data_IF_503568209227
#
_entry.id   IF_503568209227
#
_cell.length_a   1.000
_cell.length_b   1.000
_cell.length_c   1.000
_cell.angle_alpha   90.00
_cell.angle_beta   90.00
_cell.angle_gamma   90.00
#
_symmetry.space_group_name_H-M   'P 1'
#
loop_
_entity.id
_entity.type
_entity.pdbx_description
1 polymer ?
#
# COMPACT_ATOMS: atom_id res chain seq x y z
N UNK A 1 -13.32 13.30 -12.87
CA UNK A 1 -13.51 14.96 -13.36
C UNK A 1 -11.95 15.63 -13.46
N UNK A 2 -11.30 16.28 -14.20
CA UNK A 2 -10.32 17.32 -13.78
C UNK A 2 -10.90 18.50 -14.15
N UNK A 3 -10.22 19.26 -12.97
CA UNK A 3 -11.02 21.02 -12.56
C UNK A 3 -9.93 21.61 -13.11
N UNK A 4 -10.56 22.28 -14.29
CA UNK A 4 -9.47 23.23 -14.99
C UNK A 4 -8.20 24.04 -14.25
N UNK A 5 -7.43 24.20 -13.73
CA UNK A 5 -6.46 24.86 -13.04
C UNK A 5 -6.29 26.26 -13.60
N UNK A 6 -6.06 26.45 -15.06
CA UNK A 6 -5.84 27.98 -15.99
C UNK A 6 -6.95 28.80 -16.17
N UNK A 7 -8.41 28.08 -16.33
CA UNK A 7 -9.75 29.17 -16.67
C UNK A 7 -10.46 29.14 -15.43
N UNK A 8 -10.56 30.60 -14.67
CA UNK A 8 -11.12 30.66 -13.77
C UNK A 8 -13.06 30.15 -14.06
N UNK A 9 -13.36 30.32 -14.98
CA UNK A 9 -14.77 29.79 -15.35
C UNK A 9 -14.95 28.30 -15.40
N UNK A 10 -14.28 27.46 -16.09
CA UNK A 10 -14.22 26.24 -16.09
C UNK A 10 -13.77 25.71 -14.93
N UNK A 11 -13.14 26.34 -13.83
CA UNK A 11 -12.55 25.99 -12.75
C UNK A 11 -13.68 25.85 -11.38
N UNK A 12 -14.45 27.09 -11.93
CA UNK A 12 -15.70 27.23 -10.85
C UNK A 12 -17.13 26.20 -11.26
N UNK A 13 -17.21 26.01 -12.61
CA UNK A 13 -18.01 25.61 -13.33
C UNK A 13 -17.44 23.73 -12.71
N UNK A 14 -16.48 23.55 -12.58
CA UNK A 14 -15.88 22.50 -11.93
C UNK A 14 -16.34 22.19 -10.80
N UNK A 15 -15.79 23.10 -9.90
CA UNK A 15 -16.21 22.82 -8.10
C UNK A 15 -17.62 22.54 -7.91
N UNK A 16 -18.72 23.56 -9.01
CA UNK A 16 -19.91 23.28 -8.85
C UNK A 16 -20.84 22.06 -9.13
N UNK A 17 -19.79 21.60 -10.25
CA UNK A 17 -20.15 20.12 -10.40
C UNK A 17 -20.27 19.40 -9.66
N UNK A 18 -18.86 19.39 -9.06
CA UNK A 18 -18.44 18.29 -7.98
C UNK A 18 -19.31 17.55 -7.20
N UNK A 19 -20.61 18.47 -6.54
CA UNK A 19 -21.48 18.14 -5.49
C UNK A 19 -22.29 16.65 -6.58
N UNK A 20 -22.80 17.29 -7.44
CA UNK A 20 -23.84 16.10 -8.58
C UNK A 20 -22.70 14.69 -8.72
N UNK A 21 -21.35 14.89 -9.06
CA UNK A 21 -20.65 13.65 -9.35
C UNK A 21 -19.92 13.04 -8.24
N UNK A 22 -20.34 13.78 -7.23
CA UNK A 22 -20.21 12.92 -5.62
C UNK A 22 -21.33 12.18 -5.07
N UNK A 23 -22.53 13.00 -5.40
CA UNK A 23 -23.89 11.95 -5.17
C UNK A 23 -24.42 11.06 -5.89
N UNK A 24 -23.49 10.77 -7.11
CA UNK A 24 -23.35 9.60 -8.00
C UNK A 24 -22.85 8.63 -7.79
N UNK A 25 -21.70 8.91 -7.15
CA UNK A 25 -20.33 8.05 -6.52
C UNK A 25 -20.63 7.44 -5.25
N UNK A 26 -20.42 5.72 -5.63
CA UNK A 26 -20.98 5.13 -4.77
C UNK A 26 -19.71 4.75 -3.74
N UNK A 27 -18.67 5.11 -4.34
CA UNK A 27 -17.01 4.81 -3.00
C UNK A 27 -16.31 6.39 -3.56
N UNK A 28 -15.30 6.28 -2.55
CA UNK A 28 -14.62 7.87 -2.83
C UNK A 28 -12.89 6.99 -2.83
N UNK A 29 -12.25 6.81 -3.58
CA UNK A 29 -10.90 6.25 -3.98
C UNK A 29 -9.84 7.24 -3.33
N UNK A 30 -8.97 7.49 -1.97
CA UNK A 30 -8.32 8.43 -1.90
C UNK A 30 -6.92 8.31 -2.04
N UNK A 31 -6.43 8.36 -2.87
CA UNK A 31 -4.96 8.15 -2.91
C UNK A 31 -4.16 9.28 -2.05
N UNK A 32 -3.70 9.05 -0.80
CA UNK A 32 -3.44 9.50 0.24
C UNK A 32 -1.93 9.76 -0.04
N UNK A 33 -1.57 11.01 0.31
CA UNK A 33 -0.25 11.71 0.76
C UNK A 33 0.15 12.54 2.63
N UNK A 34 1.29 12.60 2.50
CA UNK A 34 1.04 13.02 3.47
C UNK A 34 0.85 14.07 4.33
N UNK A 35 0.63 15.10 2.75
CA UNK A 35 0.11 16.85 3.33
C UNK A 35 -1.29 16.45 2.35
N UNK A 36 -1.90 15.00 2.41
CA UNK A 36 -3.69 15.09 2.45
C UNK A 36 -4.77 15.92 3.36
N UNK A 37 -4.55 15.67 4.89
CA UNK A 37 -4.97 16.35 5.07
C UNK A 37 -4.36 17.60 5.71
N UNK A 38 -3.21 18.30 5.33
CA UNK A 38 -3.32 19.71 5.33
C UNK A 38 -4.13 20.75 4.30
N UNK A 39 -4.04 20.11 3.36
CA UNK A 39 -5.02 20.47 2.25
C UNK A 39 -6.53 21.01 2.00
N UNK A 40 -7.22 21.98 2.29
CA UNK A 40 -8.45 22.36 2.57
C UNK A 40 -9.61 21.83 1.89
N UNK A 41 -9.29 21.99 -0.04
CA UNK A 41 -10.43 21.30 -0.92
C UNK A 41 -10.04 19.54 -0.76
N UNK A 42 -8.38 19.24 -0.42
CA UNK A 42 -9.03 17.88 0.01
C UNK A 42 -10.11 17.14 1.02
N UNK A 43 -10.17 17.70 2.00
CA UNK A 43 -10.94 17.63 3.12
C UNK A 43 -12.28 17.88 2.60
N UNK A 44 -12.61 18.74 2.09
CA UNK A 44 -13.87 19.23 1.29
C UNK A 44 -14.53 18.25 0.71
N UNK A 45 -13.72 17.65 -0.43
CA UNK A 45 -13.83 16.69 -1.30
C UNK A 45 -14.85 15.14 -0.51
N UNK A 46 -13.88 15.39 0.66
CA UNK A 46 -14.08 13.88 1.61
C UNK A 46 -15.52 14.50 2.97
N UNK A 47 -15.41 15.58 3.07
CA UNK A 47 -16.53 16.20 3.67
C UNK A 47 -18.03 16.12 2.96
N UNK A 48 -18.10 16.62 1.69
CA UNK A 48 -18.97 16.59 0.69
C UNK A 48 -19.18 15.38 0.45
N UNK A 49 -18.29 14.32 0.22
CA UNK A 49 -18.95 12.93 0.09
C UNK A 49 -19.60 12.17 0.85
N UNK A 50 -19.01 12.36 2.51
CA UNK A 50 -19.84 11.77 3.73
C UNK A 50 -21.05 12.54 3.91
N UNK A 51 -20.80 13.89 3.40
CA UNK A 51 -22.23 14.56 3.78
C UNK A 51 -23.56 14.19 3.06
N UNK A 52 -22.73 13.63 1.76
CA UNK A 52 -23.37 13.54 0.41
C UNK A 52 -23.92 11.80 0.39
N UNK A 53 -23.19 10.97 0.91
CA UNK A 53 -23.46 9.55 1.00
C UNK A 53 -23.24 8.68 2.42
N UNK A 54 -24.19 9.04 3.29
CA UNK A 54 -24.13 8.91 4.66
C UNK A 54 -23.92 7.17 4.99
N UNK A 55 -23.36 6.45 3.64
CA UNK A 55 -23.22 5.26 3.86
C UNK A 55 -22.07 4.83 2.55
N UNK A 56 -21.67 5.88 2.04
CA UNK A 56 -20.57 5.36 1.13
C UNK A 56 -19.47 4.82 1.28
N UNK A 57 -18.94 4.15 0.54
CA UNK A 57 -17.19 3.48 1.05
C UNK A 57 -16.08 4.61 0.43
N UNK A 58 -15.43 5.28 1.64
CA UNK A 58 -14.39 5.88 1.77
C UNK A 58 -13.18 4.66 1.51
N UNK A 59 -11.51 4.22 0.63
CA UNK A 59 -11.07 3.69 0.20
C UNK A 59 -10.08 4.33 0.08
N UNK A 60 -9.27 4.35 1.12
CA UNK A 60 -8.11 4.82 1.17
C UNK A 60 -6.83 3.61 0.70
N UNK A 61 -6.13 4.08 -0.54
CA UNK A 61 -4.80 3.96 -1.16
C UNK A 61 -3.57 4.53 -0.88
N UNK A 62 -2.92 3.20 -0.48
CA UNK A 62 -1.47 3.98 -0.01
C UNK A 62 -0.63 3.83 -1.66
N UNK A 63 -0.23 5.15 -2.56
CA UNK A 63 0.04 5.57 -3.23
C UNK A 63 1.22 4.46 -3.47
N UNK A 64 2.51 5.09 -2.27
CA UNK A 64 3.86 4.42 -1.67
C UNK A 64 3.82 3.10 -1.72
N UNK A 65 2.93 2.54 -1.29
CA UNK A 65 2.82 0.79 -1.31
C UNK A 65 3.54 0.24 -2.04
N UNK A 66 2.59 1.13 -3.56
CA UNK A 66 2.76 -0.02 -4.77
C UNK A 66 3.70 0.47 -5.28
N UNK A 67 4.51 2.10 -5.15
CA UNK A 67 6.27 2.41 -5.75
C UNK A 67 7.39 1.20 -5.00
N UNK A 68 7.08 1.52 -3.89
CA UNK A 68 8.10 -0.02 -2.68
C UNK A 68 8.11 -1.02 -3.16
N UNK A 69 6.93 -1.70 -3.46
CA UNK A 69 6.87 -3.10 -4.11
C UNK A 69 7.75 -3.25 -5.03
N UNK A 70 7.41 -2.31 -6.58
CA UNK A 70 7.97 -1.80 -7.16
C UNK A 70 9.31 -1.80 -7.24
N UNK A 71 10.00 -1.06 -6.55
CA UNK A 71 11.62 -0.74 -6.31
C UNK A 71 11.83 -1.97 -5.73
N UNK A 72 11.25 -2.83 -4.98
CA UNK A 72 12.27 -3.73 -4.62
C UNK A 72 11.67 -4.86 -5.72
N UNK A 73 11.02 -5.27 -6.51
CA UNK A 73 10.49 -6.35 -7.31
C UNK A 73 12.19 -5.36 -8.40
N UNK A 74 11.97 -4.47 -8.84
CA UNK A 74 13.16 -4.16 -9.43
C UNK A 74 14.49 -4.46 -9.04
N UNK A 75 14.53 -4.22 -7.97
CA UNK A 75 16.40 -4.21 -7.28
C UNK A 75 16.80 -5.62 -7.08
N UNK A 76 15.25 -6.51 -6.66
CA UNK A 76 15.26 -8.41 -6.46
C UNK A 76 15.70 -8.60 -8.05
N UNK A 77 15.22 -8.21 -8.96
CA UNK A 77 15.50 -8.92 -10.07
C UNK A 77 16.83 -8.21 -10.65
N UNK A 78 17.42 -7.04 -10.28
CA UNK A 78 18.62 -6.53 -10.84
C UNK A 78 19.58 -7.23 -10.41
N UNK A 79 20.09 -7.44 -8.84
CA UNK A 79 20.45 -8.33 -8.30
C UNK A 79 20.96 -9.49 -8.90
N UNK A 80 19.16 -10.30 -9.06
CA UNK A 80 19.21 -11.62 -9.50
C UNK A 80 20.27 -11.59 -10.92
N UNK A 81 19.86 -10.54 -11.76
CA UNK A 81 20.92 -10.85 -13.12
C UNK A 81 22.21 -10.25 -12.82
N UNK A 82 22.44 -9.21 -12.40
CA UNK A 82 23.70 -8.95 -11.90
C UNK A 82 24.64 -9.85 -11.32
N UNK A 83 24.11 -10.76 -10.44
CA UNK A 83 24.98 -11.79 -10.20
C UNK A 83 24.85 -13.02 -10.71
N UNK A 84 23.75 -13.29 -11.61
CA UNK A 84 23.69 -14.42 -12.94
C UNK A 84 24.88 -13.95 -14.25
N UNK A 85 24.91 -12.95 -14.17
CA UNK A 85 25.52 -12.18 -15.14
C UNK A 85 27.10 -12.65 -14.90
N UNK A 86 27.79 -12.27 -14.01
CA UNK A 86 28.79 -12.33 -12.97
C UNK A 86 29.17 -13.89 -13.62
N UNK A 87 28.19 -14.79 -12.81
CA UNK A 87 28.13 -16.10 -13.07
C UNK A 87 28.87 -16.99 -14.45
N UNK A 88 27.95 -16.31 -14.94
CA UNK A 88 28.07 -16.79 -16.66
C UNK A 88 29.06 -16.69 -17.61
N UNK A 89 29.59 -15.81 -17.14
CA UNK A 89 31.03 -14.86 -18.10
C UNK A 89 32.11 -15.85 -17.39
N UNK A 90 32.08 -16.61 -16.14
CA UNK A 90 33.52 -16.89 -15.70
C UNK A 90 34.18 -16.04 -14.68
N UNK A 91 33.92 -14.99 -14.74
CA UNK A 91 34.54 -14.12 -13.89
C UNK A 91 34.71 -14.32 -12.27
N UNK A 92 34.50 -15.78 -12.18
CA UNK A 92 34.66 -16.68 -11.11
C UNK A 92 36.09 -16.14 -10.30
N UNK A 93 36.67 -16.55 -11.22
CA UNK A 93 38.49 -16.01 -10.31
C UNK A 93 38.75 -14.17 -10.25
N UNK A 94 37.78 -13.84 -10.04
CA UNK A 94 37.59 -12.17 -9.52
C UNK A 94 36.82 -11.89 -8.54
N UNK A 95 37.33 -10.71 -7.92
CA UNK A 95 36.20 -9.77 -6.95
C UNK A 95 34.72 -9.79 -7.58
N UNK A 96 34.64 -9.58 -8.86
CA UNK A 96 33.70 -8.97 -9.55
C UNK A 96 31.94 -9.79 -8.59
N UNK A 97 31.71 -10.99 -8.70
CA UNK A 97 30.48 -11.55 -7.98
C UNK A 97 30.76 -11.39 -6.86
N UNK A 98 31.41 -10.89 -6.30
CA UNK A 98 31.39 -10.31 -4.94
C UNK A 98 31.17 -8.96 -4.84
N UNK A 99 31.58 -8.37 -5.56
CA UNK A 99 31.06 -6.45 -5.84
C UNK A 99 29.93 -6.54 -6.36
N UNK A 100 28.89 -7.38 -7.13
CA UNK A 100 27.91 -7.59 -7.40
C UNK A 100 27.14 -8.06 -6.90
N UNK A 101 26.86 -8.72 -6.04
CA UNK A 101 26.48 -8.89 -4.44
C UNK A 101 26.64 -7.94 -3.86
N UNK A 102 27.26 -7.03 -3.85
CA UNK A 102 27.40 -6.09 -2.43
C UNK A 102 26.65 -4.74 -3.03
N UNK A 103 26.86 -4.60 -5.03
CA UNK A 103 26.31 -3.46 -5.13
C UNK A 103 24.40 -3.66 -4.98
N UNK A 104 24.14 -5.16 -5.67
CA UNK A 104 22.53 -5.49 -5.66
C UNK A 104 22.34 -5.29 -3.96
N UNK A 105 22.73 -5.79 -3.18
CA UNK A 105 22.45 -5.65 -1.36
C UNK A 105 22.34 -4.26 -0.87
N UNK A 106 23.08 -3.47 -1.57
CA UNK A 106 22.85 -1.61 -1.12
C UNK A 106 22.10 -1.16 -1.38
N UNK A 107 21.49 -1.80 -3.03
CA UNK A 107 20.14 -0.77 -3.29
C UNK A 107 18.90 -1.36 -2.52
N UNK A 108 19.17 -2.88 -1.93
CA UNK A 108 18.04 -3.56 -1.36
C UNK A 108 18.17 -2.85 0.75
N UNK A 109 18.98 -2.59 0.61
CA UNK A 109 19.30 -1.81 2.01
C UNK A 109 19.04 0.04 2.03
N UNK A 110 19.06 0.33 0.59
CA UNK A 110 17.99 2.01 0.34
C UNK A 110 16.78 1.49 0.33
N UNK A 111 16.18 0.60 -0.21
CA UNK A 111 14.91 0.39 0.03
C UNK A 111 14.43 0.13 0.78
N UNK A 112 14.83 -0.91 1.89
CA UNK A 112 15.10 -0.62 3.15
C UNK A 112 14.87 0.74 4.02
N UNK A 113 15.37 1.78 4.02
CA UNK A 113 15.78 2.69 4.09
C UNK A 113 14.18 3.49 3.87
N UNK A 114 14.04 3.68 2.60
CA UNK A 114 12.77 4.59 1.75
C UNK A 114 11.68 3.46 2.36
N UNK A 115 11.50 2.46 2.84
CA UNK A 115 10.40 1.83 3.11
C UNK A 115 9.97 1.92 4.37
N UNK A 116 11.14 2.39 5.45
CA UNK A 116 10.95 2.75 6.79
C UNK A 116 10.42 4.17 7.02
N UNK A 117 10.56 5.15 5.81
CA UNK A 117 10.43 6.46 5.67
C UNK A 117 9.02 6.62 5.36
N UNK A 118 8.58 5.11 4.56
CA UNK A 118 6.80 5.76 3.89
C UNK A 118 6.15 5.11 5.16
N UNK A 119 6.63 4.20 5.80
CA UNK A 119 5.57 3.37 6.95
C UNK A 119 5.98 5.20 8.22
N UNK A 120 7.06 5.65 7.99
CA UNK A 120 6.74 6.72 9.32
C UNK A 120 5.32 7.53 8.62
N UNK A 121 5.64 8.20 7.48
CA UNK A 121 4.73 9.25 6.91
C UNK A 121 3.31 8.37 7.36
N UNK A 122 3.17 7.08 7.07
CA UNK A 122 2.24 6.86 7.32
C UNK A 122 1.64 6.24 8.75
N UNK A 123 2.45 6.02 9.83
CA UNK A 123 1.98 6.88 11.18
C UNK A 123 1.61 8.09 11.41
N UNK A 124 2.97 8.87 10.88
CA UNK A 124 1.87 10.23 11.02
C UNK A 124 0.77 10.63 10.82
N UNK A 125 0.24 9.97 9.30
CA UNK A 125 -1.06 10.62 9.14
C UNK A 125 -2.07 10.19 9.93
N UNK A 126 -2.34 8.61 10.91
CA UNK A 126 -2.80 8.38 11.58
C UNK A 126 -2.82 9.06 13.21
N UNK A 127 -2.04 10.20 13.23
CA UNK A 127 -1.71 11.10 14.22
C UNK A 127 -2.23 12.79 13.71
N UNK A 128 -1.57 12.45 11.98
CA UNK A 128 -2.49 14.23 12.20
C UNK A 128 -4.35 14.06 12.15
N UNK A 129 -4.68 12.39 11.83
CA UNK A 129 -6.03 12.76 12.22
C UNK A 129 -6.67 12.57 13.20
N UNK A 130 -5.53 12.50 14.64
CA UNK A 130 -6.02 12.55 16.04
C UNK A 130 -6.59 13.65 15.94
N UNK A 131 -5.92 14.53 16.00
CA UNK A 131 -5.38 16.39 15.90
C UNK A 131 -6.08 16.96 15.19
N UNK A 132 -6.61 16.78 13.92
CA UNK A 132 -6.90 17.33 12.65
C UNK A 132 -7.93 18.32 13.05
N UNK A 133 -7.51 19.59 12.53
CA UNK A 133 -8.47 20.97 12.73
C UNK A 133 -8.77 21.40 10.92
N UNK A 134 -9.56 21.26 10.25
CA UNK A 134 -10.17 22.10 9.69
C UNK A 134 -9.84 23.59 9.23
N UNK A 135 -9.84 24.49 10.32
CA UNK A 135 -9.22 25.96 10.94
C UNK A 135 -7.63 25.56 10.26
N UNK A 136 -6.55 24.79 10.50
CA UNK A 136 -5.72 24.61 10.12
C UNK A 136 -5.23 24.55 8.54
N UNK A 137 -6.38 23.95 8.15
CA UNK A 137 -6.01 22.98 7.14
C UNK A 137 -5.27 24.54 5.70
N UNK A 138 -4.61 24.56 5.41
CA UNK A 138 -4.04 25.30 4.01
C UNK A 138 -4.87 25.57 2.92
N UNK A 139 -4.99 26.67 2.45
CA UNK A 139 -6.13 27.35 1.49
C UNK A 139 -5.17 27.86 0.88
N UNK A 140 -5.19 27.82 -0.69
CA UNK A 140 -4.23 29.09 -1.47
C UNK A 140 -5.08 30.34 -1.43
N UNK A 141 -6.34 30.06 -1.80
CA UNK A 141 -7.35 31.77 -2.13
C UNK A 141 -7.99 31.74 -0.53
N UNK A 142 -8.24 32.86 -0.17
CA UNK A 142 -9.14 33.16 1.27
C UNK A 142 -10.42 33.12 0.76
N UNK A 143 -10.87 33.34 -0.42
CA UNK A 143 -12.39 33.23 -1.06
C UNK A 143 -12.84 31.88 -0.63
N UNK A 144 -12.10 30.89 -1.20
CA UNK A 144 -12.48 29.74 -1.69
C UNK A 144 -12.52 29.06 0.05
N UNK A 145 -11.55 29.33 0.86
CA UNK A 145 -11.64 28.98 2.51
C UNK A 145 -13.00 29.52 3.24
N UNK A 146 -13.60 30.58 2.63
CA UNK A 146 -14.46 31.09 3.30
C UNK A 146 -16.04 30.76 2.80
N UNK A 147 -15.69 29.75 1.71
CA UNK A 147 -17.03 29.12 0.64
C UNK A 147 -17.22 27.50 1.62
N UNK A 148 -15.47 27.11 1.58
CA UNK A 148 -15.60 25.73 1.62
C UNK A 148 -15.79 25.78 3.45
N UNK A 149 -15.65 26.58 4.34
CA UNK A 149 -16.33 26.69 5.48
C UNK A 149 -17.38 26.88 5.58
N UNK A 150 -18.41 27.81 5.05
CA UNK A 150 -19.52 27.75 5.22
C UNK A 150 -20.38 26.82 4.63
N UNK A 151 -19.73 25.99 3.65
CA UNK A 151 -20.18 24.38 3.43
C UNK A 151 -20.31 23.51 4.24
N UNK A 152 -19.18 23.33 4.76
CA UNK A 152 -19.04 22.58 6.05
C UNK A 152 -20.08 23.12 7.29
N UNK A 153 -19.77 23.87 7.87
CA UNK A 153 -20.96 24.48 8.78
C UNK A 153 -22.21 23.96 8.17
N UNK A 154 -22.58 24.38 7.12
CA UNK A 154 -23.86 23.91 6.23
C UNK A 154 -24.31 22.53 6.42
N UNK A 155 -23.19 21.69 6.12
CA UNK A 155 -23.68 20.26 6.33
C UNK A 155 -23.72 19.50 7.16
N UNK A 156 -22.87 19.93 8.04
CA UNK A 156 -22.35 19.42 9.87
C UNK A 156 -22.40 20.41 11.03
N UNK A 157 -23.49 21.45 11.00
CA UNK A 157 -24.13 22.45 12.03
C UNK A 157 -22.54 22.70 12.01
N UNK A 158 -21.84 22.53 12.28
CA UNK A 158 -20.58 23.40 12.93
C UNK A 158 -18.68 22.77 11.96
N UNK A 159 -18.01 23.37 12.42
CA UNK A 159 -16.58 22.87 12.09
C UNK A 159 -16.26 22.39 12.90
N UNK A 160 -16.74 22.19 14.37
CA UNK A 160 -16.04 21.46 15.45
C UNK A 160 -16.93 19.84 15.24
N UNK A 161 -18.08 20.13 14.81
CA UNK A 161 -18.56 18.44 14.30
C UNK A 161 -18.38 17.84 13.74
N UNK A 162 -17.81 18.84 12.13
CA UNK A 162 -16.84 17.98 11.33
C UNK A 162 -15.33 17.47 12.13
N UNK A 163 -14.84 18.25 12.75
CA UNK A 163 -13.39 17.93 13.19
C UNK A 163 -13.66 16.52 13.51
N UNK A 164 -14.69 16.62 14.54
CA UNK A 164 -14.74 15.20 15.43
C UNK A 164 -15.03 14.21 14.32
N UNK A 165 -15.99 14.29 13.13
CA UNK A 165 -16.18 12.98 12.58
C UNK A 165 -15.00 12.93 11.58
N UNK A 166 -14.10 13.42 11.73
CA UNK A 166 -12.66 13.32 10.68
C UNK A 166 -11.91 12.90 11.78
N UNK A 167 -11.80 12.75 13.31
CA UNK A 167 -11.11 12.25 14.10
C UNK A 167 -11.60 11.01 14.42
N UNK A 168 -13.20 11.09 14.46
CA UNK A 168 -13.77 9.61 14.62
C UNK A 168 -13.83 8.63 13.41
N UNK A 169 -15.00 8.52 13.20
CA UNK A 169 -15.30 7.74 11.95
C UNK A 169 -14.04 7.49 10.55
N UNK A 170 -13.85 8.80 10.22
CA UNK A 170 -12.79 8.99 9.03
C UNK A 170 -11.65 8.16 9.37
N UNK A 171 -11.16 8.82 10.22
CA UNK A 171 -9.75 7.85 11.14
C UNK A 171 -9.73 6.51 11.58
N UNK A 172 -11.31 5.65 11.98
CA UNK A 172 -11.73 4.73 11.92
C UNK A 172 -11.18 4.07 10.74
N UNK A 173 -11.89 4.51 9.43
CA UNK A 173 -12.01 3.63 8.44
C UNK A 173 -10.89 4.10 8.00
N UNK A 174 -9.76 5.09 7.79
CA UNK A 174 -8.74 4.94 7.35
C UNK A 174 -7.64 3.70 8.30
N UNK A 175 -8.04 3.87 9.46
CA UNK A 175 -6.96 2.43 10.19
C UNK A 175 -7.11 1.27 9.79
N UNK A 176 -8.51 0.91 9.51
CA UNK A 176 -8.65 -0.27 9.40
C UNK A 176 -8.85 -0.70 7.67
N UNK A 177 -8.92 0.52 6.55
CA UNK A 177 -8.33 0.20 5.19
C UNK A 177 -6.97 0.42 5.11
N UNK A 178 -5.80 0.71 5.93
CA UNK A 178 -4.61 0.48 5.72
C UNK A 178 -3.80 -0.33 6.91
N UNK A 179 -4.34 -1.57 6.59
CA UNK A 179 -3.03 -2.55 7.06
C UNK A 179 -1.75 -2.54 6.32
N UNK A 180 -0.61 -2.04 6.83
CA UNK A 180 0.32 -1.67 6.00
C UNK A 180 0.86 -3.16 5.51
N UNK A 181 0.90 -4.57 6.69
CA UNK A 181 1.38 -5.45 6.91
C UNK A 181 0.79 -6.74 6.31
N UNK A 182 -0.80 -6.25 5.81
CA UNK A 182 -1.52 -7.20 4.81
C UNK A 182 -1.16 -6.83 3.41
N UNK A 183 0.24 -7.30 3.22
CA UNK A 183 0.59 -7.62 2.14
C UNK A 183 -0.01 -8.74 1.11
N UNK A 184 -0.87 -9.03 0.25
CA UNK A 184 -1.47 -10.35 0.30
C UNK A 184 -0.39 -11.22 -0.44
N UNK A 185 -0.64 -12.79 -0.09
CA UNK A 185 0.35 -13.26 -0.67
C UNK A 185 0.85 -13.49 -1.92
N UNK A 186 -0.01 -13.44 -2.93
CA UNK A 186 -0.03 -13.18 -4.24
C UNK A 186 0.88 -12.08 -4.45
N UNK A 187 1.08 -10.97 -3.88
CA UNK A 187 1.82 -9.64 -4.03
C UNK A 187 2.98 -10.06 -3.49
N UNK A 188 3.36 -10.98 -2.37
CA UNK A 188 4.48 -11.23 -1.64
C UNK A 188 5.44 -12.33 -2.80
N UNK A 189 4.54 -13.19 -3.45
CA UNK A 189 4.80 -14.37 -4.22
C UNK A 189 5.58 -13.58 -5.52
N UNK A 190 4.93 -12.63 -6.35
CA UNK A 190 5.24 -12.04 -7.05
C UNK A 190 6.80 -10.94 -6.81
N UNK A 191 6.91 -10.67 -5.78
CA UNK A 191 7.70 -9.27 -5.39
C UNK A 191 8.91 -10.39 -4.48
N UNK A 192 8.91 -11.21 -3.69
CA UNK A 192 9.80 -12.20 -3.48
C UNK A 192 10.19 -13.64 -4.39
N UNK A 193 9.17 -13.60 -4.95
CA UNK A 193 9.94 -15.24 -5.68
C UNK A 193 10.08 -14.73 -7.59
N UNK A 194 9.62 -13.75 -7.65
CA UNK A 194 9.47 -13.38 -8.94
C UNK A 194 11.12 -13.78 -9.84
N UNK A 195 12.44 -13.08 -9.19
CA UNK A 195 13.87 -13.41 -9.47
C UNK A 195 14.33 -14.73 -9.47
N UNK A 196 14.05 -15.30 -8.02
CA UNK A 196 14.77 -16.46 -8.31
C UNK A 196 13.95 -17.24 -8.49
N UNK A 197 12.58 -17.23 -9.54
CA UNK A 197 11.98 -18.58 -10.24
C UNK A 197 13.07 -18.68 -11.52
N UNK A 198 12.84 -17.68 -11.74
CA UNK A 198 13.93 -17.71 -13.23
C UNK A 198 15.18 -18.22 -13.11
N UNK A 199 15.96 -17.63 -12.61
CA UNK A 199 17.18 -18.52 -11.30
C UNK A 199 17.27 -19.81 -11.53
N UNK A 200 16.32 -20.39 -10.95
CA UNK A 200 15.84 -21.93 -10.14
C UNK A 200 15.63 -22.89 -11.43
N UNK A 201 14.74 -21.85 -12.10
CA UNK A 201 14.80 -22.78 -13.66
C UNK A 201 16.00 -23.20 -14.51
N UNK A 202 16.49 -21.81 -14.93
CA UNK A 202 17.60 -22.11 -15.56
C UNK A 202 18.66 -23.42 -14.47
N UNK A 203 18.89 -23.18 -13.41
CA UNK A 203 19.75 -24.01 -12.43
C UNK A 203 19.13 -25.58 -12.88
N UNK A 204 17.76 -25.90 -12.86
CA UNK A 204 16.65 -26.87 -12.91
C UNK A 204 16.89 -27.81 -14.45
N UNK A 205 17.08 -26.16 -15.62
CA UNK A 205 17.23 -26.59 -16.66
C UNK A 205 18.94 -27.12 -16.89
N UNK A 206 19.77 -26.76 -16.51
CA UNK A 206 21.17 -27.38 -16.30
C UNK A 206 21.28 -28.74 -15.99
N UNK A 207 20.82 -28.96 -14.79
CA UNK A 207 20.75 -30.07 -13.68
C UNK A 207 20.19 -31.35 -14.48
N UNK A 208 19.18 -30.92 -15.54
CA UNK A 208 18.17 -31.93 -16.37
C UNK A 208 19.60 -32.44 -17.69
N UNK A 209 20.63 -31.32 -18.00
CA UNK A 209 21.30 -31.34 -19.23
C UNK A 209 22.54 -32.42 -18.86
N UNK A 210 22.62 -31.76 -17.23
CA UNK A 210 24.25 -32.42 -16.84
C UNK A 210 23.66 -34.18 -16.72
N UNK A 211 22.42 -34.45 -16.77
CA UNK A 211 21.92 -35.94 -16.22
C UNK A 211 22.44 -36.24 -15.54
N UNK A 212 21.63 -34.83 -14.43
CA UNK A 212 21.21 -35.16 -12.81
C UNK A 212 20.32 -36.55 -12.48
N UNK A 213 20.74 -37.87 -11.65
CA UNK A 213 19.72 -38.34 -11.23
C UNK A 213 18.59 -37.84 -10.90
N UNK A 214 17.60 -38.67 -11.15
CA UNK A 214 15.99 -38.54 -11.36
C UNK A 214 15.92 -38.28 -9.66
N UNK A 215 16.54 -38.70 -8.17
CA UNK A 215 16.37 -38.41 -7.07
C UNK A 215 17.22 -37.14 -6.91
N UNK A 216 18.06 -36.86 -7.96
CA UNK A 216 18.53 -35.56 -7.25
C UNK A 216 17.86 -34.11 -8.09
N UNK A 217 17.12 -34.73 -8.99
CA UNK A 217 16.10 -33.59 -9.63
C UNK A 217 15.27 -33.70 -8.55
N UNK A 218 14.34 -34.50 -8.35
CA UNK A 218 13.10 -34.59 -7.46
C UNK A 218 13.73 -33.84 -5.93
N UNK A 219 14.74 -33.94 -5.37
CA UNK A 219 14.83 -32.75 -4.19
C UNK A 219 15.38 -31.60 -4.58
N UNK A 220 15.67 -31.50 -6.05
CA UNK A 220 16.06 -30.31 -6.11
C UNK A 220 14.57 -29.31 -6.45
N UNK A 221 13.92 -30.34 -6.88
CA UNK A 221 12.74 -29.23 -7.42
C UNK A 221 11.62 -29.45 -6.08
N UNK A 222 11.78 -29.90 -4.82
CA UNK A 222 11.10 -30.13 -3.89
C UNK A 222 12.08 -28.27 -2.88
N UNK A 223 13.10 -28.34 -3.03
CA UNK A 223 13.86 -26.89 -2.75
C UNK A 223 13.59 -25.59 -3.34
N UNK A 224 13.27 -25.86 -4.49
CA UNK A 224 12.93 -25.13 -5.45
C UNK A 224 11.84 -24.40 -5.09
N UNK A 225 10.96 -25.24 -5.20
CA UNK A 225 9.17 -25.29 -4.73
C UNK A 225 9.46 -24.18 -3.07
N UNK A 226 9.79 -24.88 -2.36
CA UNK A 226 9.89 -24.40 -1.15
C UNK A 226 10.23 -22.82 -0.77
N UNK A 227 11.20 -22.87 -1.49
CA UNK A 227 12.41 -21.60 -2.04
C UNK A 227 11.37 -20.79 -2.39
N UNK A 228 10.41 -20.97 -3.67
CA UNK A 228 9.62 -19.99 -4.30
C UNK A 228 8.18 -19.55 -3.87
N UNK A 229 7.59 -20.61 -3.11
CA UNK A 229 6.10 -20.79 -2.28
C UNK A 229 6.28 -19.96 -1.22
N UNK A 230 7.24 -20.96 -0.35
CA UNK A 230 7.29 -20.72 0.59
C UNK A 230 7.80 -19.62 1.54
N UNK A 231 9.26 -19.45 1.10
CA UNK A 231 9.93 -18.69 1.53
C UNK A 231 10.75 -17.43 0.93
N UNK A 232 10.20 -17.28 -0.50
CA UNK A 232 10.16 -15.96 -1.05
C UNK A 232 9.09 -15.22 -0.56
N UNK A 233 7.65 -15.32 -0.12
CA UNK A 233 6.71 -14.67 -0.14
C UNK A 233 7.28 -13.70 1.57
N UNK A 234 7.41 -14.94 2.35
CA UNK A 234 7.71 -14.88 3.66
C UNK A 234 8.37 -14.04 3.63
N UNK A 235 9.59 -13.85 3.39
CA UNK A 235 11.31 -12.91 3.34
C UNK A 235 10.61 -11.57 3.03
N UNK A 236 9.94 -11.62 1.60
CA UNK A 236 9.21 -10.64 1.50
C UNK A 236 8.26 -9.85 2.36
N UNK A 237 7.63 -10.41 2.93
CA UNK A 237 6.72 -10.22 3.96
C UNK A 237 7.33 -9.65 5.43
N UNK A 238 8.54 -10.00 6.03
CA UNK A 238 9.01 -10.28 7.12
C UNK A 238 10.11 -8.82 6.20
N UNK A 239 10.54 -8.52 5.45
CA UNK A 239 11.19 -7.09 5.02
C UNK A 239 10.57 -5.72 5.48
N UNK A 240 9.00 -6.22 4.89
CA UNK A 240 8.24 -5.00 5.17
C UNK A 240 7.92 -4.65 6.17
N UNK A 241 7.71 -6.19 7.21
CA UNK A 241 7.65 -5.90 8.93
C UNK A 241 8.25 -5.05 9.81
N UNK A 242 9.77 -5.35 8.83
CA UNK A 242 10.62 -4.89 9.92
C UNK A 242 10.45 -3.61 9.63
N UNK A 243 10.58 -3.17 8.31
CA UNK A 243 10.26 -1.38 7.72
C UNK A 243 9.19 -0.62 9.13
N UNK A 244 8.46 -1.34 8.46
CA UNK A 244 6.84 -0.87 9.95
C UNK A 244 6.87 -0.53 11.06
N UNK A 245 7.79 -1.98 11.52
CA UNK A 245 7.95 -2.13 13.21
C UNK A 245 8.81 -0.91 13.53
N UNK A 246 10.51 -0.85 12.86
CA UNK A 246 11.16 0.37 13.41
C UNK A 246 11.38 1.53 12.79
N UNK A 247 9.66 1.55 12.19
CA UNK A 247 9.74 2.70 11.08
C UNK A 247 9.80 4.51 11.99
N UNK A 248 9.77 4.21 13.44
CA UNK A 248 9.88 5.51 14.38
C UNK A 248 11.44 6.51 13.98
N UNK A 249 11.49 7.82 13.74
CA UNK A 249 12.12 8.64 13.66
C UNK A 249 12.92 8.56 14.44
N UNK A 250 14.53 8.41 13.97
CA UNK A 250 15.70 9.04 14.82
C UNK A 250 15.86 10.16 14.65
N UNK A 251 16.68 10.77 15.73
CA UNK A 251 16.63 12.34 16.42
C UNK A 251 17.37 12.58 15.12
N UNK A 252 18.76 11.58 14.52
CA UNK A 252 19.76 11.82 13.67
C UNK A 252 20.15 11.30 12.19
N UNK A 253 20.26 11.81 11.45
CA UNK A 253 19.97 11.11 9.49
C UNK A 253 21.29 10.02 9.49
N UNK A 254 22.05 9.79 10.49
CA UNK A 254 23.05 8.45 10.30
C UNK A 254 22.42 7.61 10.81
N UNK A 255 22.12 7.74 12.18
CA UNK A 255 21.25 7.11 13.25
C UNK A 255 19.90 6.59 12.53
N UNK A 256 19.62 7.01 11.59
CA UNK A 256 18.02 6.53 11.05
C UNK A 256 18.93 5.57 9.98
N UNK A 257 19.78 5.98 9.27
CA UNK A 257 20.47 4.71 8.12
C UNK A 257 20.90 3.77 8.69
N UNK A 258 21.37 3.60 9.76
CA UNK A 258 22.17 2.93 11.06
C UNK A 258 21.16 1.89 11.23
N UNK A 259 20.24 2.04 11.54
CA UNK A 259 18.98 1.54 11.97
C UNK A 259 18.31 0.64 10.64
N UNK A 260 18.18 1.48 9.56
CA UNK A 260 17.82 0.71 8.15
C UNK A 260 18.64 -0.69 7.96
N UNK A 261 20.22 -0.39 7.84
CA UNK A 261 21.67 -0.99 7.69
C UNK A 261 21.68 -2.29 8.71
N UNK A 262 20.90 -2.01 9.70
CA UNK A 262 20.74 -3.32 10.67
C UNK A 262 19.88 -3.88 10.79
N UNK A 263 18.93 -3.58 10.25
CA UNK A 263 18.00 -4.19 9.78
C UNK A 263 17.93 -5.33 8.35
N UNK A 264 18.60 -4.49 7.53
CA UNK A 264 18.44 -5.31 6.45
C UNK A 264 19.77 -6.38 6.60
N UNK A 265 21.00 -6.38 7.30
CA UNK A 265 21.61 -7.49 7.38
C UNK A 265 21.09 -8.43 8.18
N UNK A 266 19.81 -7.65 8.97
CA UNK A 266 19.07 -8.79 9.81
C UNK A 266 18.34 -9.77 8.99
N UNK A 267 17.92 -9.27 8.10
CA UNK A 267 17.18 -9.77 7.09
C UNK A 267 17.77 -10.89 6.56
N UNK A 268 18.60 -10.16 5.82
CA UNK A 268 19.73 -11.02 5.31
C UNK A 268 20.80 -11.84 5.44
N UNK A 269 21.17 -12.14 6.61
CA UNK A 269 21.08 -13.18 7.54
C UNK A 269 20.54 -14.13 7.55
N UNK A 270 19.38 -13.77 7.70
CA UNK A 270 18.34 -14.61 8.38
C UNK A 270 18.19 -15.29 6.78
N UNK A 271 18.00 -14.44 5.57
CA UNK A 271 17.63 -15.48 4.03
C UNK A 271 18.47 -16.04 3.97
N UNK A 272 20.01 -15.77 4.02
CA UNK A 272 21.35 -16.84 4.36
C UNK A 272 20.97 -18.02 4.59
N UNK A 273 20.60 -17.98 6.18
CA UNK A 273 20.61 -19.14 6.84
C UNK A 273 19.89 -20.03 6.13
N UNK A 274 18.69 -19.76 5.93
CA UNK A 274 17.35 -20.64 5.37
C UNK A 274 18.03 -20.93 4.20
N UNK A 275 18.53 -20.34 3.29
CA UNK A 275 19.11 -20.96 1.67
C UNK A 275 19.71 -21.81 2.21
N UNK A 276 20.99 -21.62 2.95
CA UNK A 276 21.91 -22.87 3.33
C UNK A 276 21.58 -24.60 3.93
N UNK A 277 20.44 -23.57 4.88
CA UNK A 277 19.70 -25.11 4.78
C UNK A 277 18.98 -25.64 4.21
N UNK A 278 18.15 -25.07 3.48
CA UNK A 278 17.76 -25.91 1.87
C UNK A 278 18.48 -26.71 1.26
N UNK A 279 19.54 -25.77 0.28
CA UNK A 279 21.12 -26.12 -0.14
C UNK A 279 21.58 -27.34 0.82
N UNK A 280 21.97 -27.38 1.97
CA UNK A 280 22.03 -28.63 2.89
C UNK A 280 21.27 -29.64 2.93
N UNK A 281 19.98 -29.83 3.43
CA UNK A 281 19.41 -30.39 3.08
C UNK A 281 18.94 -31.40 1.87
N UNK A 282 19.08 -30.32 0.48
CA UNK A 282 18.64 -30.68 -0.91
C UNK A 282 19.98 -31.86 -1.17
N UNK A 283 21.24 -31.50 -0.78
CA UNK A 283 22.62 -32.01 -1.08
C UNK A 283 22.36 -33.44 -0.36
N UNK A 284 21.65 -33.63 0.84
CA UNK A 284 21.57 -34.83 1.98
C UNK A 284 20.71 -35.94 0.86
N UNK A 285 19.37 -35.56 1.45
CA UNK A 285 18.24 -36.79 1.22
C UNK A 285 17.41 -35.80 0.61
N UNK A 286 16.12 -36.56 -0.48
CA UNK A 286 14.97 -36.47 -0.73
C UNK A 286 14.15 -36.27 0.75
N UNK A 287 14.07 -36.51 2.00
CA UNK A 287 13.34 -36.72 3.10
C UNK A 287 13.93 -35.82 3.96
N UNK A 288 14.80 -34.82 3.78
CA UNK A 288 15.40 -33.68 4.36
C UNK A 288 14.77 -32.31 3.71
N UNK A 289 14.79 -32.80 2.39
CA UNK A 289 14.17 -31.57 1.52
C UNK A 289 12.93 -31.99 1.69
N UNK A 290 12.13 -32.93 2.07
CA UNK A 290 10.78 -32.48 2.33
C UNK A 290 10.38 -31.90 3.56
N UNK A 291 11.05 -32.50 4.87
CA UNK A 291 11.24 -32.04 5.85
C UNK A 291 10.91 -30.54 6.02
N UNK A 292 12.21 -30.14 5.09
CA UNK A 292 12.64 -28.08 4.91
C UNK A 292 11.16 -27.69 4.46
N UNK A 293 10.52 -28.29 2.86
CA UNK A 293 10.04 -27.93 2.69
C UNK A 293 8.51 -27.80 3.17
N UNK A 294 8.08 -28.71 4.00
CA UNK A 294 6.78 -28.67 5.12
C UNK A 294 6.99 -28.00 6.00
N UNK A 295 8.03 -27.98 6.70
CA UNK A 295 8.42 -26.71 7.64
C UNK A 295 8.44 -24.96 7.41
N UNK A 296 8.63 -24.79 6.12
CA UNK A 296 8.64 -23.61 5.40
C UNK A 296 7.31 -23.21 5.42
N UNK A 297 6.22 -24.18 4.57
CA UNK A 297 4.79 -24.16 4.57
C UNK A 297 4.12 -23.97 5.86
N UNK A 298 4.36 -24.13 6.85
CA UNK A 298 4.36 -24.28 8.28
C UNK A 298 4.32 -22.80 8.90
N UNK A 299 5.51 -22.34 8.72
CA UNK A 299 5.90 -21.09 8.78
C UNK A 299 5.25 -20.16 7.92
N UNK A 300 5.15 -19.91 6.25
CA UNK A 300 4.09 -19.26 5.48
C UNK A 300 3.21 -19.16 5.84
N UNK A 301 2.26 -20.34 5.88
CA UNK A 301 1.15 -20.51 6.88
C UNK A 301 0.80 -19.62 8.16
N UNK A 302 1.75 -20.16 8.86
CA UNK A 302 1.46 -18.98 10.44
C UNK A 302 2.00 -17.38 9.92
N UNK A 303 2.64 -17.22 9.35
CA UNK A 303 3.59 -15.66 8.75
C UNK A 303 1.69 -15.08 8.20
N UNK A 304 1.45 -15.71 7.14
CA UNK A 304 0.45 -14.99 6.47
C UNK A 304 -1.12 -15.01 7.13
N UNK A 305 -1.55 -16.18 7.77
CA UNK A 305 -2.66 -16.90 8.80
C UNK A 305 -3.17 -15.98 10.08
N UNK A 306 -2.12 -16.14 11.00
CA UNK A 306 -1.67 -15.91 12.21
C UNK A 306 -2.09 -13.89 12.36
N UNK A 307 -1.03 -13.63 11.60
CA UNK A 307 -0.95 -12.36 11.18
C UNK A 307 -2.46 -11.70 10.89
N UNK A 308 -3.13 -12.00 9.96
CA UNK A 308 -4.70 -11.93 9.45
C UNK A 308 -5.19 -11.70 10.95
N UNK A 309 -5.47 -12.45 11.81
CA UNK A 309 -6.28 -13.09 12.89
C UNK A 309 -6.09 -12.09 14.30
N UNK A 310 -4.79 -11.45 14.07
CA UNK A 310 -4.51 -10.52 15.25
C UNK A 310 -5.17 -8.93 15.05
N UNK A 311 -4.79 -8.85 13.72
CA UNK A 311 -5.94 -7.49 13.10
C UNK A 311 -7.32 -7.63 13.24
N UNK A 312 -7.98 -8.85 13.03
CA UNK A 312 -9.30 -8.51 13.23
C UNK A 312 -9.96 -8.65 14.74
N UNK A 313 -9.42 -8.68 15.97
CA UNK A 313 -10.22 -7.47 17.16
C UNK A 313 -9.98 -6.50 17.13
N UNK A 314 -10.60 -5.48 16.23
CA UNK A 314 -10.98 -4.33 16.72
C UNK A 314 -11.93 -4.52 17.59
N UNK A 315 -11.79 -4.16 19.31
CA UNK A 315 -13.00 -4.49 20.18
C UNK A 315 -14.57 -4.05 18.99
N UNK A 316 -15.75 -5.01 18.74
CA UNK A 316 -16.66 -4.78 18.79
C UNK A 316 -16.93 -3.35 20.11
N UNK A 317 -17.04 -2.60 19.25
CA UNK A 317 -17.36 -1.16 20.21
C UNK A 317 -19.16 -1.36 19.85
N UNK A 318 -19.37 -2.17 20.68
CA UNK A 318 -21.09 -2.60 21.19
C UNK A 318 -21.58 -0.98 20.17
N UNK A 319 -21.55 -1.36 19.22
CA UNK A 319 -22.94 -0.68 18.55
C UNK A 319 -24.32 -1.44 19.13
N UNK A 320 -24.37 -1.00 20.42
CA UNK A 320 -25.63 -0.86 20.58
C UNK A 320 -26.73 -0.58 19.34
N UNK A 321 -27.65 -1.08 19.25
CA UNK A 321 -28.56 -1.06 18.70
C UNK A 321 -29.23 -0.09 19.30
N UNK A 322 -28.85 0.63 19.53
CA UNK A 322 -29.59 2.09 19.83
C UNK A 322 -30.52 2.38 18.18
N UNK A 323 -31.73 2.04 18.77
CA UNK A 323 -32.87 1.55 18.13
C UNK A 323 -32.81 3.40 17.51
N UNK A 324 -32.56 3.12 15.70
CA UNK A 324 -32.96 4.21 14.65
C UNK A 324 -34.61 4.48 15.09
N UNK A 325 -35.11 4.13 15.49
CA UNK A 325 -36.23 4.63 15.90
C UNK A 325 -36.59 5.86 16.38
N UNK A 326 -36.02 6.89 16.27
CA UNK A 326 -35.77 8.21 16.69
C UNK A 326 -35.13 8.85 15.76
N UNK A 327 -35.59 9.34 14.57
CA UNK A 327 -35.29 10.47 13.47
C UNK A 327 -36.30 10.15 11.93
N UNK A 328 -37.99 9.61 12.54
CA UNK A 328 -38.20 9.79 11.19
C UNK A 328 -39.78 11.41 11.44
N UNK A 329 -38.61 12.33 12.17
CA UNK A 329 -39.21 13.67 12.07
C UNK A 329 -38.49 14.41 11.16
N UNK A 330 -39.00 14.57 9.93
CA UNK A 330 -38.75 15.61 9.07
C UNK A 330 -37.58 15.48 8.39
N UNK A 331 -37.80 14.52 7.08
CA UNK A 331 -36.47 14.19 6.12
C UNK A 331 -36.86 15.67 5.06
N UNK A 332 -37.51 16.60 5.47
CA UNK A 332 -37.22 17.72 4.51
C UNK A 332 -36.22 19.10 4.95
N UNK A 333 -35.30 18.53 5.61
CA UNK A 333 -34.11 19.14 5.40
C UNK A 333 -33.13 18.27 4.42
N UNK A 334 -33.59 17.98 3.32
CA UNK A 334 -32.77 18.02 1.98
C UNK A 334 -32.44 19.32 1.87
N UNK A 335 -30.83 19.87 2.09
CA UNK A 335 -30.44 21.45 1.82
C UNK A 335 -31.16 21.65 -0.03
N UNK A 336 -31.97 22.77 0.29
CA UNK A 336 -32.90 22.62 -1.25
C UNK A 336 -32.03 22.44 -2.12
N UNK A 337 -32.68 21.20 -2.94
CA UNK A 337 -32.32 20.44 -3.27
C UNK A 337 -31.55 21.49 -4.67
N UNK A 338 -30.50 21.29 -4.65
CA UNK A 338 -29.49 22.45 -6.07
C UNK A 338 -30.74 22.36 -7.17
N UNK A 339 -31.49 23.40 -7.58
CA UNK A 339 -32.32 23.42 -8.47
C UNK A 339 -32.43 22.72 -9.70
N UNK A 340 -33.03 21.82 -9.99
CA UNK A 340 -33.05 21.28 -11.60
C UNK A 340 -33.00 22.64 -12.19
N UNK A 341 -32.00 22.87 -12.65
CA UNK A 341 -32.13 23.99 -13.69
C UNK A 341 -32.86 23.03 -14.72
N UNK A 342 -33.88 23.95 -14.96
CA UNK A 342 -35.39 23.04 -15.99
C UNK A 342 -34.38 23.65 -17.25
N UNK A 343 -34.00 22.81 -18.14
CA UNK A 343 -33.08 22.76 -19.83
C UNK A 343 -34.89 23.07 -20.24
N UNK A 344 -35.50 24.07 -20.26
CA UNK A 344 -36.66 24.79 -21.17
C UNK A 344 -35.72 25.53 -22.17
N UNK A 345 -35.52 25.20 -23.25
CA UNK A 345 -35.22 25.79 -24.76
C UNK A 345 -34.19 24.84 -25.54
N UNK A 346 -34.38 24.12 -26.67
CA UNK A 346 -33.82 23.45 -27.76
C UNK A 346 -34.83 24.48 -28.58
N UNK A 347 -33.38 25.15 -29.54
CA UNK A 347 -34.17 25.86 -30.81
C UNK A 347 -33.72 24.75 -31.88
N UNK A 348 -35.07 24.65 -32.62
CA UNK A 348 -35.29 23.87 -34.02
C UNK A 348 -34.00 23.93 -34.84
N UNK A 349 -33.99 23.05 -35.66
CA UNK A 349 -32.88 22.54 -36.58
C UNK A 349 -32.73 24.02 -37.81
N UNK A 350 -31.91 24.49 -38.15
CA UNK A 350 -31.50 25.19 -39.75
C UNK A 350 -30.61 24.32 -40.20
N UNK A 351 -31.23 23.58 -41.40
CA UNK A 351 -30.34 23.30 -42.74
C UNK A 351 -28.86 24.12 -42.72
N UNK A 352 -28.11 23.20 -42.98
CA UNK A 352 -26.52 24.25 -44.15
C UNK A 352 -25.81 23.70 -45.10
N UNK A 353 -26.37 23.30 -46.15
CA UNK A 353 -25.30 22.72 -47.32
C UNK A 353 -24.17 23.28 -47.78
N UNK A 354 -23.36 22.38 -47.84
CA UNK A 354 -22.11 22.45 -48.46
C UNK A 354 -21.57 21.72 -48.47
#
# INVERSE_FOLDING_TARGET
>A
TCICQTDDRLREAGIQALGGFLQRSRELHIMWSPDYFSRLWCVYELAAFMGINGGGAIQFRPLFMEVALLIYFVFNWFSCVLFMGCMTFHITNSVWPLCSLVVGHLLLCCCMHLLRRFMRDRHELANQLKDFDVRLAQCQEREDREHILRSIKRWYGSEDAFNEQVRGQVRSELLRSLPATNMPYLTALVNGSGAPICSLLDMLIGMIRAGTPSKGLTSFLLYAFAAVIFLGPTFARLFFYLAERFARKQRHHWRDWGVSFSLFVLWEVTLVVFKGFGMMAFRRSLFESLSVATASGVIAWVVFHCAQLGEYKAPDGGAKDSDNSIIEGDTDICPPALGRAQSSGAPTTASMSR
#
